data_IF_795440669732
#
_entry.id   IF_795440669732
#
_cell.length_a   1.000
_cell.length_b   1.000
_cell.length_c   1.000
_cell.angle_alpha   90.00
_cell.angle_beta   90.00
_cell.angle_gamma   90.00
#
_symmetry.space_group_name_H-M   'P 1'
#
loop_
_entity.id
_entity.type
_entity.pdbx_description
1 polymer ?
#
# COMPACT_ATOMS: atom_id res chain seq x y z
N UNK A 1 -5.24 -11.22 -0.90
CA UNK A 1 -4.48 -10.09 0.44
C UNK A 1 -4.77 -11.17 1.95
N UNK A 2 -4.62 -11.02 2.77
CA UNK A 2 -4.67 -11.73 4.02
C UNK A 2 -5.70 -10.72 4.95
N UNK A 3 -6.82 -11.41 5.56
CA UNK A 3 -7.51 -11.17 6.14
C UNK A 3 -7.12 -10.57 7.99
N UNK A 4 -5.65 -11.37 8.04
CA UNK A 4 -5.19 -10.93 9.42
C UNK A 4 -3.88 -11.17 9.66
N UNK A 5 -2.83 -10.48 9.71
CA UNK A 5 -1.31 -10.77 9.58
C UNK A 5 -0.59 -9.96 10.69
N UNK A 6 0.23 -10.90 11.28
CA UNK A 6 1.15 -10.71 12.79
C UNK A 6 2.30 -10.09 12.13
N UNK A 7 3.56 -9.30 12.78
CA UNK A 7 4.25 -8.09 12.58
C UNK A 7 5.18 -8.95 14.09
N UNK A 8 6.35 -9.28 13.98
CA UNK A 8 7.42 -8.59 15.19
C UNK A 8 7.58 -7.26 15.10
N UNK A 9 7.62 -6.84 16.51
CA UNK A 9 7.73 -5.18 16.33
C UNK A 9 9.60 -5.10 16.18
N UNK A 10 9.62 -3.87 15.61
CA UNK A 10 11.16 -3.39 15.03
C UNK A 10 11.33 -4.18 13.94
N UNK A 11 10.75 -5.41 13.72
CA UNK A 11 11.06 -5.91 12.02
C UNK A 11 10.48 -5.41 10.93
N UNK A 12 10.79 -5.63 9.62
CA UNK A 12 9.66 -5.41 8.51
C UNK A 12 8.30 -6.64 8.38
N UNK A 13 7.85 -5.80 7.84
CA UNK A 13 6.69 -6.68 7.45
C UNK A 13 5.82 -6.86 6.04
N UNK A 14 5.97 -8.23 5.25
CA UNK A 14 5.46 -8.07 3.93
C UNK A 14 4.31 -8.46 3.89
N UNK A 15 3.33 -7.27 3.06
CA UNK A 15 1.97 -7.84 2.62
C UNK A 15 1.67 -8.24 1.43
N UNK A 16 1.21 -9.82 1.58
CA UNK A 16 1.30 -10.58 -0.29
C UNK A 16 -0.32 -9.76 -0.41
N UNK A 17 -0.06 -9.17 -1.99
CA UNK A 17 -0.96 -9.00 -2.27
C UNK A 17 -1.49 -9.30 -3.83
N UNK A 18 -2.23 -9.38 -4.48
CA UNK A 18 -2.92 -9.55 -6.02
C UNK A 18 -3.77 -9.55 -6.36
N UNK A 19 -3.57 -8.69 -7.63
CA UNK A 19 -5.08 -7.83 -8.14
C UNK A 19 -5.69 -8.53 -9.57
N UNK A 20 -6.73 -8.71 -9.92
CA UNK A 20 -6.88 -8.82 -11.64
C UNK A 20 -8.15 -7.80 -11.29
N UNK A 21 -8.21 -7.20 -12.81
CA UNK A 21 -9.22 -6.31 -13.49
C UNK A 21 -9.89 -7.35 -14.70
N UNK A 22 -11.28 -7.47 -14.55
CA UNK A 22 -12.05 -8.18 -15.39
C UNK A 22 -12.83 -7.13 -16.71
N UNK A 23 -12.66 -5.51 -16.06
CA UNK A 23 -13.75 -4.29 -16.35
C UNK A 23 -12.61 -3.15 -16.16
N UNK A 24 -12.89 -2.12 -17.02
CA UNK A 24 -12.33 -0.80 -16.54
C UNK A 24 -10.88 -0.72 -15.70
N UNK A 25 -10.01 -1.40 -16.32
CA UNK A 25 -8.98 -1.66 -15.41
C UNK A 25 -7.97 0.44 -15.36
N UNK A 26 -7.73 0.51 -14.49
CA UNK A 26 -6.65 1.91 -14.47
C UNK A 26 -6.14 2.45 -15.33
N UNK A 27 -5.54 3.17 -15.70
CA UNK A 27 -4.80 3.75 -16.93
C UNK A 27 -3.29 3.63 -16.85
N UNK A 28 -3.00 3.25 -15.71
CA UNK A 28 -1.92 3.06 -15.52
C UNK A 28 -1.60 1.92 -14.21
N UNK A 29 -1.97 0.41 -14.58
CA UNK A 29 -2.16 -0.35 -13.45
C UNK A 29 -0.40 -0.68 -12.31
N UNK A 30 0.25 -0.65 -12.85
CA UNK A 30 1.52 -0.90 -12.07
C UNK A 30 1.96 0.01 -11.31
N UNK A 31 0.82 1.36 -10.90
CA UNK A 31 0.47 2.35 -9.90
C UNK A 31 -0.19 1.77 -8.95
N UNK A 32 0.61 1.36 -7.70
CA UNK A 32 0.05 1.19 -6.37
C UNK A 32 -0.50 1.86 -5.65
N UNK A 33 -1.20 2.34 -4.69
CA UNK A 33 -1.38 2.96 -4.15
C UNK A 33 -2.43 2.24 -2.43
N UNK A 34 -1.12 2.55 -1.38
CA UNK A 34 -2.31 1.81 -0.10
C UNK A 34 -2.49 3.01 1.15
N UNK A 35 -3.26 3.13 1.48
CA UNK A 35 -4.45 3.70 1.98
C UNK A 35 -4.61 3.33 3.90
N UNK A 36 -4.26 3.99 5.13
CA UNK A 36 -5.27 3.34 5.91
C UNK A 36 -6.14 3.05 6.06
N UNK A 37 -7.11 1.62 6.54
CA UNK A 37 -8.67 1.69 6.79
C UNK A 37 -9.14 2.91 8.14
N UNK A 38 -9.91 3.68 7.92
CA UNK A 38 -10.17 4.25 9.00
C UNK A 38 -11.56 4.75 8.68
N UNK A 39 -12.91 5.30 10.04
CA UNK A 39 -13.94 5.78 9.45
C UNK A 39 -14.43 6.60 8.91
N UNK A 40 -12.74 7.61 8.92
CA UNK A 40 -13.18 8.86 7.75
C UNK A 40 -11.85 9.35 6.95
N UNK A 41 -11.84 9.61 5.86
CA UNK A 41 -10.72 9.42 4.48
C UNK A 41 -10.03 8.76 4.74
N UNK A 42 -9.10 9.12 3.71
CA UNK A 42 -7.99 7.87 3.39
C UNK A 42 -6.58 8.47 3.54
N UNK A 43 -6.31 7.71 4.47
CA UNK A 43 -4.83 8.21 5.30
C UNK A 43 -3.70 7.75 4.09
N UNK A 44 -2.84 8.27 3.56
CA UNK A 44 -1.72 7.62 2.74
C UNK A 44 -0.71 6.92 3.22
N UNK A 45 -0.60 5.49 2.88
CA UNK A 45 0.79 4.90 3.02
C UNK A 45 1.57 4.74 2.55
N UNK A 46 1.26 4.79 1.27
CA UNK A 46 2.50 4.54 0.32
C UNK A 46 2.05 5.03 -1.11
N UNK A 47 2.74 6.01 -1.30
CA UNK A 47 2.63 6.62 -3.16
C UNK A 47 3.98 7.15 -3.60
N UNK A 48 4.82 6.34 -4.13
CA UNK A 48 6.06 6.77 -4.74
C UNK A 48 6.05 8.09 -5.79
N UNK A 49 4.83 8.77 -5.83
CA UNK A 49 4.67 9.71 -6.46
C UNK A 49 4.38 11.06 -5.51
N UNK A 50 3.98 10.49 -4.49
CA UNK A 50 3.54 11.77 -3.93
C UNK A 50 4.45 11.10 -2.33
N UNK A 51 5.22 11.17 -2.08
CA UNK A 51 6.09 10.56 -1.06
C UNK A 51 5.76 11.61 0.47
N UNK A 52 5.66 12.77 0.16
CA UNK A 52 5.75 13.79 1.04
C UNK A 52 4.65 13.74 1.75
N UNK A 53 3.20 13.40 0.72
CA UNK A 53 1.91 13.04 1.27
C UNK A 53 1.37 11.87 2.13
N UNK A 54 2.71 11.51 2.37
CA UNK A 54 2.34 9.90 3.10
C UNK A 54 2.15 10.36 4.47
N UNK A 55 1.41 9.81 5.24
CA UNK A 55 1.09 10.35 6.57
C UNK A 55 2.53 9.78 7.52
N UNK A 56 2.77 10.41 8.77
CA UNK A 56 4.52 10.79 9.10
C UNK A 56 4.74 9.16 9.64
N UNK A 57 3.69 8.90 10.32
CA UNK A 57 4.36 7.40 10.91
C UNK A 57 4.45 5.92 9.52
N UNK A 58 4.17 6.89 8.31
CA UNK A 58 4.71 5.31 7.27
C UNK A 58 5.57 6.36 6.80
N UNK A 59 5.46 7.38 6.73
CA UNK A 59 6.70 7.85 5.86
C UNK A 59 7.83 7.97 5.47
N UNK A 60 8.65 7.52 4.15
CA UNK A 60 9.81 7.05 4.12
C UNK A 60 9.89 5.32 5.30
N UNK A 61 9.04 4.68 5.50
CA UNK A 61 9.05 3.54 6.26
C UNK A 61 8.62 2.48 5.21
N UNK A 62 7.65 2.26 4.20
CA UNK A 62 6.96 1.51 3.39
C UNK A 62 7.63 1.87 1.84
N UNK A 63 7.85 0.64 1.14
CA UNK A 63 8.30 0.46 -0.12
C UNK A 63 6.84 -0.40 -0.57
N UNK A 64 7.07 -0.80 -2.46
CA UNK A 64 6.54 -2.01 -2.91
C UNK A 64 7.18 -3.09 -2.65
N UNK A 65 7.03 -4.26 -2.50
CA UNK A 65 7.73 -5.31 -2.57
C UNK A 65 7.40 -6.21 -3.65
N UNK A 66 8.25 -6.48 -4.63
CA UNK A 66 8.00 -6.80 -5.76
C UNK A 66 7.65 -5.86 -7.22
N UNK A 67 7.62 -6.64 -8.41
CA UNK A 67 6.82 -5.91 -9.33
C UNK A 67 5.22 -5.99 -9.17
N UNK A 68 4.28 -5.53 -9.67
CA UNK A 68 3.48 -5.12 -9.95
C UNK A 68 3.30 -5.52 -10.98
N UNK A 69 2.53 -6.59 -11.20
CA UNK A 69 2.09 -7.78 -12.45
C UNK A 69 1.03 -7.43 -12.80
#
# INVERSE_FOLDING_TARGET
>A
MPKDIHGLQGSCLVIPCSFSYTSYPPKNPRRVVWYQWVSKGYPLVYDPRFPNDVIEKFRWETDLYGDPS
#
